data_IF_110406522507
#
_entry.id   IF_110406522507
#
_cell.length_a   1.000
_cell.length_b   1.000
_cell.length_c   1.000
_cell.angle_alpha   90.00
_cell.angle_beta   90.00
_cell.angle_gamma   90.00
#
_symmetry.space_group_name_H-M   'P 1'
#
loop_
_entity.id
_entity.type
_entity.pdbx_description
1 polymer ?
#
# COMPACT_ATOMS: atom_id res chain seq x y z
N UNK A 1 -25.98 -19.58 -36.76
CA UNK A 1 -24.47 -20.93 -36.98
C UNK A 1 -23.53 -20.47 -36.44
N UNK A 2 -22.99 -20.72 -35.13
CA UNK A 2 -21.52 -20.20 -35.00
C UNK A 2 -20.76 -20.82 -34.74
N UNK A 3 -19.30 -20.31 -35.42
CA UNK A 3 -18.09 -20.66 -35.58
C UNK A 3 -17.33 -20.91 -34.55
N UNK A 4 -16.79 -21.79 -34.29
CA UNK A 4 -15.81 -22.06 -32.91
C UNK A 4 -14.64 -21.93 -33.58
N UNK A 5 -13.81 -20.48 -32.96
CA UNK A 5 -11.87 -21.33 -33.02
C UNK A 5 -11.63 -22.36 -32.39
N UNK A 6 -10.84 -23.12 -33.41
CA UNK A 6 -10.14 -24.19 -33.15
C UNK A 6 -8.89 -23.58 -31.83
N UNK A 7 -8.69 -24.46 -31.15
CA UNK A 7 -7.34 -24.69 -29.77
C UNK A 7 -6.75 -25.13 -30.56
N UNK A 8 -5.09 -24.03 -30.72
CA UNK A 8 -4.05 -24.77 -30.74
C UNK A 8 -3.28 -25.62 -30.14
N UNK A 9 -2.91 -26.89 -30.65
CA UNK A 9 -2.09 -27.71 -29.39
C UNK A 9 -0.71 -27.43 -29.12
N UNK A 10 -0.57 -26.80 -27.64
CA UNK A 10 0.53 -26.89 -27.36
C UNK A 10 1.41 -28.00 -26.83
N UNK A 11 2.39 -28.41 -27.73
CA UNK A 11 3.86 -29.30 -27.50
C UNK A 11 4.05 -29.29 -25.87
N UNK A 12 3.83 -30.13 -25.18
CA UNK A 12 4.50 -30.34 -24.41
C UNK A 12 5.99 -31.16 -24.16
N UNK A 13 7.56 -30.16 -24.22
CA UNK A 13 8.74 -30.65 -24.39
C UNK A 13 9.11 -30.29 -23.13
N UNK A 14 9.55 -31.72 -22.73
CA UNK A 14 10.38 -32.00 -21.33
C UNK A 14 11.71 -31.51 -21.59
N UNK A 15 11.71 -31.09 -20.49
CA UNK A 15 13.63 -30.93 -20.00
C UNK A 15 13.33 -31.19 -18.60
N UNK A 16 13.91 -32.38 -18.81
CA UNK A 16 14.43 -32.75 -16.80
C UNK A 16 16.06 -32.68 -17.16
N UNK A 17 16.61 -32.03 -16.10
CA UNK A 17 17.94 -32.34 -15.51
C UNK A 17 18.24 -30.55 -15.77
N UNK A 18 18.91 -29.72 -14.48
CA UNK A 18 19.97 -30.20 -13.58
C UNK A 18 19.35 -30.00 -12.36
N UNK A 19 19.75 -30.86 -11.18
CA UNK A 19 20.45 -30.86 -9.81
C UNK A 19 21.64 -30.07 -9.39
N UNK A 20 21.62 -29.12 -9.06
CA UNK A 20 23.05 -28.72 -8.91
C UNK A 20 22.92 -28.30 -7.18
N UNK A 21 23.95 -28.79 -6.57
CA UNK A 21 24.24 -29.16 -4.95
C UNK A 21 24.75 -27.89 -4.63
N UNK A 22 24.65 -26.83 -4.49
CA UNK A 22 25.09 -26.01 -4.32
C UNK A 22 25.09 -26.17 -2.36
N UNK A 23 26.74 -26.83 -2.19
CA UNK A 23 27.09 -26.45 -0.58
C UNK A 23 27.17 -25.64 0.23
N UNK A 24 26.42 -25.90 1.25
CA UNK A 24 26.36 -25.19 2.85
C UNK A 24 27.61 -25.52 3.18
N UNK A 25 28.43 -24.29 3.07
CA UNK A 25 29.53 -23.96 4.01
C UNK A 25 30.30 -22.75 4.13
N UNK A 26 29.60 -21.92 5.07
CA UNK A 26 29.57 -20.91 5.61
C UNK A 26 29.02 -20.42 6.75
N UNK A 27 29.66 -20.94 8.25
CA UNK A 27 29.21 -20.74 9.12
C UNK A 27 30.42 -18.88 9.36
N UNK A 28 30.05 -18.16 10.63
CA UNK A 28 30.70 -16.81 11.17
C UNK A 28 30.05 -15.76 10.40
N UNK A 29 29.19 -15.03 10.61
CA UNK A 29 29.93 -14.21 12.22
C UNK A 29 28.58 -13.64 12.71
N UNK A 30 28.12 -14.35 13.71
CA UNK A 30 26.74 -12.87 14.43
C UNK A 30 27.85 -12.12 15.36
N UNK A 31 27.75 -11.36 14.62
CA UNK A 31 28.23 -9.14 15.00
C UNK A 31 26.90 -9.22 15.85
N UNK A 32 26.96 -9.77 17.14
CA UNK A 32 26.07 -8.85 18.16
C UNK A 32 25.84 -7.42 18.33
N UNK A 33 25.24 -6.62 16.87
CA UNK A 33 25.04 -5.40 17.10
C UNK A 33 24.59 -5.35 17.99
N UNK A 34 25.17 -4.65 19.45
CA UNK A 34 24.28 -3.97 20.83
C UNK A 34 23.94 -2.70 19.81
N UNK A 35 22.65 -3.17 20.04
CA UNK A 35 21.15 -1.77 19.92
C UNK A 35 21.56 -1.12 21.15
N UNK A 36 22.46 0.52 21.15
CA UNK A 36 22.72 1.39 22.16
C UNK A 36 21.11 1.39 23.01
N UNK A 37 20.71 1.24 24.21
CA UNK A 37 20.13 1.88 24.67
C UNK A 37 19.89 3.36 24.51
N UNK A 38 18.34 3.13 23.32
CA UNK A 38 18.14 4.56 23.16
C UNK A 38 17.57 5.27 24.61
N UNK A 39 18.08 6.08 25.28
CA UNK A 39 17.70 7.05 25.95
C UNK A 39 16.18 7.63 25.78
N UNK A 40 15.64 6.96 26.00
CA UNK A 40 14.03 7.77 26.38
C UNK A 40 14.05 9.00 27.30
N UNK A 41 15.07 9.96 26.91
CA UNK A 41 14.98 10.96 27.01
C UNK A 41 13.90 11.65 26.62
N UNK A 42 12.39 11.76 27.95
CA UNK A 42 11.47 12.33 27.57
C UNK A 42 11.91 14.06 27.38
N UNK A 43 12.22 14.14 26.49
CA UNK A 43 12.28 16.24 26.25
C UNK A 43 10.12 16.32 25.58
N UNK A 44 9.44 16.03 26.70
CA UNK A 44 8.11 16.98 26.32
C UNK A 44 8.79 18.49 26.76
N UNK A 45 9.05 19.14 25.30
CA UNK A 45 9.08 20.41 24.80
C UNK A 45 7.64 20.49 24.55
N UNK A 46 6.81 20.67 25.05
CA UNK A 46 5.66 21.72 25.05
C UNK A 46 6.32 22.54 24.68
N UNK A 47 6.22 23.06 23.15
CA UNK A 47 6.88 24.17 22.33
C UNK A 47 5.14 25.21 23.22
N UNK A 48 5.42 26.05 23.94
CA UNK A 48 4.27 26.77 24.39
C UNK A 48 3.91 27.48 22.65
N UNK A 49 2.39 27.74 22.18
CA UNK A 49 2.10 28.54 20.93
C UNK A 49 2.01 29.75 21.53
N UNK A 50 3.10 30.53 21.46
CA UNK A 50 2.97 31.55 21.96
C UNK A 50 2.12 32.46 20.95
N UNK A 51 0.93 32.37 21.00
CA UNK A 51 0.21 33.27 20.18
C UNK A 51 -0.04 34.49 20.44
N UNK A 52 1.06 35.28 20.28
CA UNK A 52 1.08 36.59 19.71
C UNK A 52 0.09 37.38 19.13
N UNK A 53 -1.29 36.96 18.82
CA UNK A 53 -1.96 37.38 17.85
C UNK A 53 -2.13 39.10 18.28
N UNK A 54 -1.79 39.87 17.34
CA UNK A 54 -1.89 41.54 17.59
C UNK A 54 -2.99 41.62 17.34
N UNK A 55 -4.13 42.20 18.41
CA UNK A 55 -5.37 43.08 18.96
C UNK A 55 -5.18 43.91 17.48
N UNK A 56 -6.43 43.07 16.56
CA UNK A 56 -6.95 43.43 15.62
C UNK A 56 -8.39 43.43 15.85
N UNK A 57 -8.76 44.67 16.41
CA UNK A 57 -9.96 45.08 16.27
C UNK A 57 -11.28 44.10 15.96
N UNK A 58 -11.74 43.59 17.22
CA UNK A 58 -13.03 42.74 16.92
C UNK A 58 -14.18 42.71 16.51
N UNK A 59 -14.02 42.32 14.99
CA UNK A 59 -14.65 42.52 14.27
C UNK A 59 -15.42 40.71 14.64
N UNK A 60 -16.42 41.02 15.64
CA UNK A 60 -17.40 39.66 15.90
C UNK A 60 -18.38 39.15 15.09
N UNK A 61 -17.74 38.86 13.64
CA UNK A 61 -18.20 38.22 12.94
C UNK A 61 -18.60 36.95 12.93
N UNK A 62 -20.02 37.14 14.06
CA UNK A 62 -20.84 35.37 14.37
C UNK A 62 -20.93 34.47 13.54
N UNK A 63 -19.72 33.44 13.59
CA UNK A 63 -19.91 32.50 12.41
C UNK A 63 -21.22 32.21 11.98
N UNK A 64 -21.04 32.45 10.97
CA UNK A 64 -22.79 32.00 9.94
C UNK A 64 -23.28 31.18 10.24
N UNK A 65 -24.03 30.80 11.28
CA UNK A 65 -24.26 29.40 11.71
C UNK A 65 -25.63 28.85 10.31
N UNK A 66 -25.65 29.78 9.70
CA UNK A 66 -26.19 28.94 8.27
C UNK A 66 -25.49 28.22 7.20
N UNK A 67 -24.02 28.64 7.49
CA UNK A 67 -22.45 27.69 6.68
C UNK A 67 -22.79 26.90 7.37
N UNK A 68 -23.00 26.38 8.50
CA UNK A 68 -22.38 25.16 9.57
C UNK A 68 -23.67 24.16 8.80
N UNK A 69 -25.19 24.83 8.79
CA UNK A 69 -25.92 23.93 8.70
C UNK A 69 -26.16 23.52 7.43
N UNK A 70 -26.28 24.03 6.36
CA UNK A 70 -25.83 23.70 5.10
C UNK A 70 -24.65 22.85 4.42
N UNK A 71 -23.09 23.26 4.94
CA UNK A 71 -22.35 22.06 5.29
C UNK A 71 -22.88 20.90 5.69
N UNK A 72 -23.10 20.83 6.87
CA UNK A 72 -24.09 19.91 7.81
C UNK A 72 -24.82 19.05 6.54
N UNK A 73 -25.62 19.65 5.90
CA UNK A 73 -26.86 19.08 5.38
C UNK A 73 -26.15 18.39 3.65
N UNK A 74 -25.21 18.72 3.21
CA UNK A 74 -24.20 18.80 1.98
C UNK A 74 -23.29 17.53 2.40
N UNK A 75 -22.77 17.72 3.23
CA UNK A 75 -21.78 16.32 3.70
C UNK A 75 -22.14 14.89 3.51
N UNK A 76 -23.63 14.30 3.38
CA UNK A 76 -23.81 12.71 3.45
C UNK A 76 -24.22 13.20 1.88
N UNK A 77 -24.46 13.79 1.05
CA UNK A 77 -24.61 13.76 -0.24
C UNK A 77 -23.10 13.72 -0.71
N UNK A 78 -22.07 14.37 -0.61
CA UNK A 78 -21.45 14.50 -0.68
C UNK A 78 -20.04 13.39 -0.32
N UNK A 79 -20.56 12.60 0.77
CA UNK A 79 -20.09 11.17 0.81
C UNK A 79 -19.56 10.41 0.21
N UNK A 80 -20.88 10.30 -1.18
CA UNK A 80 -20.94 9.07 -2.37
C UNK A 80 -20.42 9.40 -3.19
N UNK A 81 -20.12 10.91 -3.45
CA UNK A 81 -19.24 12.00 -4.49
C UNK A 81 -18.14 11.14 -4.78
N UNK A 82 -17.54 10.58 -3.86
CA UNK A 82 -15.85 10.13 -4.32
C UNK A 82 -16.26 8.78 -4.37
N UNK A 83 -15.22 8.35 -5.64
CA UNK A 83 -15.15 6.58 -5.81
C UNK A 83 -14.31 6.16 -4.46
N UNK A 84 -15.50 5.04 -3.71
CA UNK A 84 -14.99 4.60 -2.64
C UNK A 84 -14.64 3.18 -2.79
N UNK A 85 -13.77 2.44 -2.58
CA UNK A 85 -13.56 0.94 -2.50
C UNK A 85 -14.57 -0.31 -2.29
N UNK A 86 -14.04 -1.66 -2.41
CA UNK A 86 -15.18 -2.49 -1.98
C UNK A 86 -15.78 -2.53 -0.43
N UNK A 87 -14.46 -1.67 0.47
CA UNK A 87 -14.87 -2.15 1.87
C UNK A 87 -15.47 -0.35 2.20
N UNK A 88 -15.96 0.73 1.04
CA UNK A 88 -16.50 2.37 1.44
C UNK A 88 -15.90 2.74 1.92
N UNK A 89 -14.38 2.68 1.94
CA UNK A 89 -13.36 3.76 2.16
C UNK A 89 -13.05 4.38 0.57
N UNK A 90 -13.40 6.17 0.74
CA UNK A 90 -12.94 6.72 0.26
C UNK A 90 -11.82 6.78 -0.71
N UNK A 91 -11.51 6.24 -1.97
CA UNK A 91 -9.54 6.20 -2.50
C UNK A 91 -9.78 7.71 -3.00
N UNK A 92 -8.59 7.63 -3.01
CA UNK A 92 -8.33 8.71 -3.96
C UNK A 92 -7.48 8.50 -4.68
N UNK A 93 -8.01 8.65 -6.26
CA UNK A 93 -7.09 8.21 -7.37
C UNK A 93 -5.96 8.40 -7.29
N UNK A 94 -4.88 7.88 -7.83
CA UNK A 94 -3.27 8.39 -7.94
C UNK A 94 -3.46 8.56 -9.34
N UNK A 95 -2.98 9.38 -10.08
CA UNK A 95 -2.51 9.93 -11.39
C UNK A 95 -1.32 10.00 -11.62
N UNK A 96 -0.31 9.07 -11.09
CA UNK A 96 0.87 8.88 -11.75
C UNK A 96 1.09 7.43 -12.44
N UNK A 97 1.65 7.33 -13.50
CA UNK A 97 1.44 6.04 -14.07
C UNK A 97 2.32 5.03 -12.77
N UNK A 98 1.93 3.16 -12.63
CA UNK A 98 2.20 2.42 -11.49
C UNK A 98 3.46 1.86 -12.75
N UNK A 99 4.40 0.81 -12.16
CA UNK A 99 5.68 0.19 -12.25
C UNK A 99 5.18 -1.11 -11.80
N UNK A 100 5.07 -1.89 -12.62
CA UNK A 100 5.13 -3.49 -12.16
C UNK A 100 6.71 -3.89 -11.30
N UNK A 101 6.58 -4.26 -10.00
CA UNK A 101 7.65 -4.80 -9.63
C UNK A 101 7.42 -6.37 -9.55
N UNK A 102 8.32 -7.22 -9.38
CA UNK A 102 8.18 -8.48 -8.99
C UNK A 102 8.90 -8.48 -7.38
N UNK A 103 7.98 -9.63 -6.64
CA UNK A 103 8.17 -9.88 -5.48
C UNK A 103 9.95 -10.84 -5.08
N UNK A 104 10.85 -10.43 -4.40
CA UNK A 104 11.91 -11.16 -4.08
C UNK A 104 11.49 -12.68 -4.33
N UNK A 105 12.02 -14.12 -4.95
CA UNK A 105 11.99 -15.18 -4.83
C UNK A 105 12.12 -15.61 -3.36
N UNK A 106 13.29 -15.34 -2.76
CA UNK A 106 13.58 -15.92 -1.29
C UNK A 106 12.87 -15.58 -0.07
N UNK A 107 11.47 -14.92 -0.61
CA UNK A 107 10.37 -14.88 0.39
C UNK A 107 9.05 -15.30 0.17
N UNK A 108 9.33 -16.66 -0.54
CA UNK A 108 8.15 -17.72 -1.08
C UNK A 108 7.44 -18.93 0.80
N UNK A 109 6.85 -18.40 0.73
CA UNK A 109 6.17 -19.77 1.75
C UNK A 109 4.77 -20.31 0.98
N UNK A 110 4.66 -21.56 1.80
CA UNK A 110 3.54 -22.74 1.11
C UNK A 110 2.15 -22.16 1.82
N UNK A 111 1.17 -21.66 1.48
CA UNK A 111 0.10 -21.68 2.33
C UNK A 111 -1.02 -22.63 2.46
N UNK A 112 -1.36 -22.73 3.59
CA UNK A 112 -2.21 -23.85 4.28
C UNK A 112 -2.90 -24.83 3.28
N UNK A 113 -3.33 -24.09 1.73
CA UNK A 113 -3.85 -24.68 0.52
C UNK A 113 -2.46 -25.11 -0.38
N UNK A 114 -1.80 -24.97 -0.33
CA UNK A 114 -0.40 -25.63 -1.13
C UNK A 114 -0.36 -24.14 -2.35
N UNK A 115 -0.59 -23.15 -2.13
CA UNK A 115 -0.19 -21.79 -2.93
C UNK A 115 0.88 -21.48 -2.48
N UNK A 116 1.38 -20.86 -3.36
CA UNK A 116 3.06 -19.94 -2.95
C UNK A 116 2.18 -18.12 -2.93
N UNK A 117 2.69 -18.18 -1.54
CA UNK A 117 2.32 -16.55 -0.83
C UNK A 117 3.62 -16.07 -0.70
N UNK A 118 4.25 -14.99 -1.72
CA UNK A 118 5.03 -13.78 -1.57
C UNK A 118 5.02 -13.14 -0.12
N UNK A 119 5.76 -13.05 0.61
CA UNK A 119 6.17 -12.18 1.58
C UNK A 119 6.87 -10.69 1.27
N UNK A 120 5.95 -9.96 0.78
CA UNK A 120 6.13 -8.69 0.32
C UNK A 120 5.86 -7.98 2.04
N UNK A 121 6.90 -6.43 2.18
CA UNK A 121 7.09 -6.17 3.45
C UNK A 121 6.10 -4.92 3.15
N UNK A 122 5.41 -4.74 1.91
CA UNK A 122 4.33 -3.89 1.09
C UNK A 122 2.93 -3.84 1.85
N UNK A 123 2.59 -2.96 2.09
CA UNK A 123 0.93 -3.09 2.19
C UNK A 123 -0.08 -2.16 1.02
N UNK A 124 -1.05 -2.52 0.28
CA UNK A 124 -1.74 -2.13 -0.71
C UNK A 124 -2.21 -1.00 -0.34
N UNK A 125 -2.13 0.53 -0.62
CA UNK A 125 -3.01 2.00 -0.07
C UNK A 125 -4.32 1.60 -0.41
N UNK A 126 -4.58 0.99 -1.70
CA UNK A 126 -6.41 0.85 -1.79
C UNK A 126 -6.89 -0.26 -0.65
N UNK A 127 -6.48 -1.29 -0.91
CA UNK A 127 -7.26 -2.12 0.40
C UNK A 127 -6.88 -2.54 1.21
N UNK A 128 -5.72 -1.52 1.72
CA UNK A 128 -5.18 -2.19 2.84
C UNK A 128 -4.92 -3.18 3.41
N UNK A 129 -4.73 -4.38 2.64
CA UNK A 129 -4.35 -5.81 3.11
C UNK A 129 -2.84 -5.98 2.62
N UNK A 130 -1.96 -6.73 3.57
CA UNK A 130 -0.73 -6.78 2.83
C UNK A 130 -0.15 -7.60 1.51
N UNK A 131 0.44 -7.14 0.96
CA UNK A 131 0.81 -7.43 -0.44
C UNK A 131 1.31 -8.74 -0.85
N UNK A 132 0.38 -9.80 -0.90
CA UNK A 132 1.13 -11.25 -0.88
C UNK A 132 0.94 -12.13 -2.58
N UNK A 133 0.96 -10.98 -3.59
CA UNK A 133 1.21 -11.32 -4.72
C UNK A 133 2.85 -11.53 -5.24
N UNK A 134 2.69 -12.51 -6.30
CA UNK A 134 4.08 -12.23 -7.09
C UNK A 134 4.45 -10.84 -7.20
N UNK A 135 3.89 -10.30 -8.00
CA UNK A 135 3.67 -9.26 -8.70
C UNK A 135 2.90 -8.04 -7.52
N UNK A 136 3.69 -7.03 -7.91
CA UNK A 136 2.57 -5.94 -7.28
C UNK A 136 3.11 -4.72 -7.85
N UNK A 137 2.52 -3.38 -7.79
CA UNK A 137 2.71 -2.04 -8.53
C UNK A 137 2.99 -0.96 -8.03
N UNK A 138 3.91 -0.27 -8.35
CA UNK A 138 4.37 0.59 -7.67
C UNK A 138 4.43 2.35 -8.21
N UNK A 139 4.22 3.34 -7.44
CA UNK A 139 4.48 4.34 -8.36
C UNK A 139 5.93 4.78 -8.81
N UNK A 140 5.36 5.01 -10.23
CA UNK A 140 6.87 5.02 -10.69
C UNK A 140 7.27 7.08 -10.61
N UNK A 141 6.73 7.58 -9.93
CA UNK A 141 7.52 8.98 -9.03
C UNK A 141 7.92 9.08 -7.98
N UNK A 142 8.01 8.08 -7.56
CA UNK A 142 8.37 7.74 -6.04
C UNK A 142 7.38 8.16 -4.96
N UNK A 143 6.06 8.22 -5.39
CA UNK A 143 5.52 8.45 -3.78
C UNK A 143 4.96 7.76 -2.74
N UNK A 144 5.98 6.83 -2.90
CA UNK A 144 5.65 5.79 -1.76
C UNK A 144 4.32 4.89 -1.62
N UNK A 145 3.68 4.75 -2.69
CA UNK A 145 2.28 4.52 -2.81
C UNK A 145 2.57 2.64 -3.44
N UNK A 146 1.71 1.74 -3.06
CA UNK A 146 1.80 0.21 -3.78
C UNK A 146 0.57 -0.43 -3.84
N UNK A 147 0.09 -1.03 -4.90
CA UNK A 147 -1.41 -1.70 -4.92
C UNK A 147 -0.45 -2.88 -5.66
N UNK A 148 -1.58 -3.84 -4.89
CA UNK A 148 -1.41 -4.91 -5.54
C UNK A 148 -2.66 -5.50 -6.54
N UNK A 149 -2.18 -6.61 -7.34
CA UNK A 149 -2.50 -6.78 -8.81
C UNK A 149 -3.92 -6.58 -8.99
N UNK A 150 -4.81 -7.01 -7.96
CA UNK A 150 -6.50 -6.88 -7.76
C UNK A 150 -7.13 -5.27 -8.16
N UNK A 151 -6.14 -4.87 -7.06
CA UNK A 151 -6.28 -3.44 -7.02
C UNK A 151 -5.87 -2.43 -8.64
N UNK A 152 -4.99 -2.79 -8.66
CA UNK A 152 -4.50 -2.23 -9.80
C UNK A 152 -5.20 -2.98 -11.29
N UNK A 153 -5.61 -3.64 -11.14
CA UNK A 153 -7.03 -4.63 -12.42
C UNK A 153 -8.30 -3.71 -12.47
N UNK A 154 -9.07 -3.17 -11.41
CA UNK A 154 -9.99 -2.12 -11.37
C UNK A 154 -9.98 -0.66 -11.01
N UNK A 155 -8.69 -0.55 -10.93
CA UNK A 155 -8.85 1.23 -11.09
C UNK A 155 -8.23 1.37 -12.59
#
# INVERSE_FOLDING_TARGET
RRVMPSVPDFGYLGAADEMEACSMEGNEELALHEVPPHEQRGGRLAVPMDTDSPVADEIEDAPCAWVAVLLAALLPLLSDALPRDHSGVCIIPHPHQMDQQEAREHNVWLSGGGRPVFRTNKICDNCGTRITDRYFYHCAEDCDIDFCQDCHRRS
#
